data_IF_280122618083
#
_entry.id   IF_280122618083
#
_cell.length_a   1.000
_cell.length_b   1.000
_cell.length_c   1.000
_cell.angle_alpha   90.00
_cell.angle_beta   90.00
_cell.angle_gamma   90.00
#
_symmetry.space_group_name_H-M   'P 1'
#
loop_
_entity.id
_entity.type
_entity.pdbx_description
1 polymer ?
#
# COMPACT_ATOMS: atom_id res chain seq x y z
N UNK A 1 -5.39 -13.71 -15.77
CA UNK A 1 -5.57 -13.00 -14.15
C UNK A 1 -7.16 -12.73 -13.95
N UNK A 2 -7.11 -12.61 -12.78
CA UNK A 2 -8.37 -12.18 -12.21
C UNK A 2 -8.53 -11.16 -11.43
N UNK A 3 -9.50 -10.45 -11.23
CA UNK A 3 -9.91 -9.44 -10.04
C UNK A 3 -10.04 -9.57 -8.86
N UNK A 4 -9.12 -9.15 -8.18
CA UNK A 4 -9.52 -9.64 -6.62
C UNK A 4 -9.87 -8.27 -5.92
N UNK A 5 -9.95 -6.92 -5.96
CA UNK A 5 -10.51 -6.34 -4.99
C UNK A 5 -11.37 -4.92 -5.72
N UNK A 6 -12.85 -4.71 -5.10
CA UNK A 6 -13.59 -3.64 -5.59
C UNK A 6 -12.88 -2.42 -4.78
N UNK A 7 -13.29 -1.21 -5.46
CA UNK A 7 -13.02 0.22 -4.98
C UNK A 7 -13.87 0.24 -3.55
N UNK A 8 -14.70 -0.54 -3.00
CA UNK A 8 -14.72 -0.35 -1.58
C UNK A 8 -14.02 -1.42 -0.60
N UNK A 9 -13.53 -2.47 -1.27
CA UNK A 9 -12.42 -3.24 -0.72
C UNK A 9 -11.06 -2.28 -0.46
N UNK A 10 -10.72 -1.79 -1.56
CA UNK A 10 -9.31 -1.17 -1.06
C UNK A 10 -9.63 0.31 -0.72
N UNK A 11 -10.52 1.07 -0.30
CA UNK A 11 -11.08 2.04 1.02
C UNK A 11 -11.17 1.66 1.93
N UNK A 12 -11.58 0.35 2.36
CA UNK A 12 -11.36 -0.91 3.48
C UNK A 12 -9.92 -0.66 3.91
N UNK A 13 -9.24 -1.19 2.84
CA UNK A 13 -7.96 -1.71 3.66
C UNK A 13 -6.81 -0.07 3.42
N UNK A 14 -7.23 0.73 2.91
CA UNK A 14 -6.76 2.19 3.26
C UNK A 14 -7.17 2.50 4.50
N UNK A 15 -8.23 2.12 5.21
CA UNK A 15 -8.62 2.41 6.38
C UNK A 15 -7.85 1.78 7.55
N UNK A 16 -7.51 0.47 7.45
CA UNK A 16 -7.22 -0.71 7.93
C UNK A 16 -5.71 0.10 8.19
N UNK A 17 -5.23 0.46 6.94
CA UNK A 17 -3.97 0.96 7.31
C UNK A 17 -3.58 2.25 8.10
N UNK A 18 -4.28 3.11 8.00
CA UNK A 18 -4.40 4.45 8.20
C UNK A 18 -4.80 4.36 10.01
N UNK A 19 -5.61 3.08 10.35
CA UNK A 19 -6.30 3.05 11.70
C UNK A 19 -4.84 2.17 12.78
N UNK A 20 -3.59 2.19 11.71
CA UNK A 20 -2.66 0.84 12.47
C UNK A 20 -1.84 2.13 13.36
N UNK A 21 -0.41 1.39 13.94
CA UNK A 21 -0.12 1.96 14.32
C UNK A 21 1.21 2.82 13.92
N UNK A 22 1.05 1.99 12.69
CA UNK A 22 2.64 2.59 12.02
C UNK A 22 2.66 3.99 11.54
N UNK A 23 3.85 4.80 11.40
CA UNK A 23 4.28 5.91 11.67
C UNK A 23 4.14 6.45 10.06
N UNK A 24 5.12 5.94 9.35
CA UNK A 24 5.51 6.09 8.34
C UNK A 24 5.23 5.15 7.49
N UNK A 25 4.34 4.74 6.69
CA UNK A 25 3.68 4.30 5.97
C UNK A 25 3.95 4.01 4.24
N UNK A 26 5.67 3.76 3.90
CA UNK A 26 6.18 3.78 2.98
C UNK A 26 5.72 2.35 2.13
N UNK A 27 5.52 2.67 0.60
CA UNK A 27 4.72 1.35 0.02
C UNK A 27 5.74 1.16 -1.67
N UNK A 28 5.05 0.42 -2.08
CA UNK A 28 5.27 0.23 -3.63
C UNK A 28 4.06 -0.53 -3.99
N UNK A 29 3.90 0.53 -5.10
CA UNK A 29 2.83 0.23 -6.31
C UNK A 29 2.72 -0.04 -7.41
N UNK A 30 2.20 -1.85 -7.58
CA UNK A 30 2.51 -1.85 -9.58
C UNK A 30 1.17 -2.02 -9.64
N UNK A 31 1.28 -0.40 -11.07
CA UNK A 31 0.28 -0.10 -11.79
C UNK A 31 0.08 -0.94 -12.99
N UNK A 32 -1.33 -1.65 -13.59
CA UNK A 32 -1.49 -2.51 -14.14
C UNK A 32 -1.20 -1.54 -15.90
N UNK A 33 -0.26 -2.44 -16.64
CA UNK A 33 0.31 -1.74 -18.13
C UNK A 33 1.47 -1.33 -17.82
N UNK A 34 2.35 -1.24 -16.55
CA UNK A 34 3.37 -0.19 -16.09
C UNK A 34 4.62 -1.50 -15.98
N UNK A 35 5.27 -1.20 -16.51
CA UNK A 35 6.59 -2.02 -16.81
C UNK A 35 7.14 -2.21 -15.22
N UNK A 36 7.27 -1.11 -14.57
CA UNK A 36 8.26 -0.79 -13.21
C UNK A 36 7.55 -0.08 -11.98
N UNK A 37 7.63 -0.47 -10.64
CA UNK A 37 7.10 -0.08 -9.85
C UNK A 37 7.40 1.41 -9.58
N UNK A 38 6.24 1.75 -8.73
CA UNK A 38 6.50 3.36 -8.36
C UNK A 38 6.37 3.41 -6.63
N UNK A 39 7.02 3.85 -5.93
CA UNK A 39 7.65 4.09 -4.67
C UNK A 39 6.95 5.18 -3.72
N UNK A 40 6.04 5.18 -2.75
CA UNK A 40 5.68 6.33 -2.46
C UNK A 40 4.54 6.14 -1.13
N UNK A 41 3.83 6.79 -0.60
CA UNK A 41 3.49 6.35 0.57
C UNK A 41 2.09 5.98 0.45
N UNK A 42 0.98 5.39 1.86
CA UNK A 42 -0.10 5.11 1.62
C UNK A 42 -0.38 6.29 2.05
N UNK A 43 -1.87 6.47 1.14
CA UNK A 43 -2.57 7.87 0.92
C UNK A 43 -3.06 7.60 2.63
N UNK A 44 -3.25 9.41 2.87
CA UNK A 44 -4.37 9.84 3.96
C UNK A 44 -5.74 8.88 3.63
N UNK A 45 -6.73 8.70 4.52
CA UNK A 45 -7.80 9.14 3.84
C UNK A 45 -8.68 10.20 3.45
N UNK A 46 -8.09 11.08 3.29
CA UNK A 46 -8.30 12.75 2.96
C UNK A 46 -8.29 12.52 1.36
N UNK A 47 -7.07 11.69 0.65
CA UNK A 47 -6.88 11.57 -0.38
C UNK A 47 -7.53 10.27 -0.91
N UNK A 48 -8.30 9.78 -0.88
CA UNK A 48 -9.10 8.96 -1.60
C UNK A 48 -10.36 9.69 -1.95
N UNK A 49 -10.32 9.30 -3.43
CA UNK A 49 -11.75 9.70 -4.31
C UNK A 49 -12.57 8.15 -3.74
N UNK A 50 -14.30 8.55 -4.18
CA UNK A 50 -14.57 6.91 -4.50
C UNK A 50 -14.25 5.66 -5.44
N UNK A 51 -13.31 5.98 -6.36
CA UNK A 51 -12.55 5.04 -6.86
C UNK A 51 -11.46 5.32 -7.28
N UNK A 52 -10.42 6.21 -6.73
CA UNK A 52 -9.28 6.69 -6.63
C UNK A 52 -8.31 7.52 -5.89
N UNK A 53 -6.88 6.87 -6.12
CA UNK A 53 -6.00 7.41 -5.26
C UNK A 53 -5.90 9.07 -5.59
N UNK A 54 -5.86 10.21 -4.77
CA UNK A 54 -5.76 11.26 -5.77
C UNK A 54 -4.35 11.75 -5.72
N UNK A 55 -4.17 12.90 -5.84
CA UNK A 55 -2.49 13.53 -5.70
C UNK A 55 -1.84 13.59 -4.19
N UNK A 56 -0.86 12.60 -4.19
CA UNK A 56 -0.50 12.54 -2.55
C UNK A 56 1.05 12.43 -2.47
N UNK A 57 1.18 13.10 -3.75
CA UNK A 57 2.74 13.19 -4.23
C UNK A 57 3.13 12.98 -6.01
N UNK A 58 4.41 13.26 -6.29
CA UNK A 58 4.69 12.98 -7.29
C UNK A 58 4.76 11.10 -7.91
N UNK A 59 4.77 10.82 -7.11
CA UNK A 59 5.06 9.51 -7.33
C UNK A 59 3.82 8.40 -7.25
N UNK A 60 2.68 9.01 -6.03
CA UNK A 60 1.91 8.23 -5.89
C UNK A 60 0.26 8.26 -6.99
N UNK A 61 0.28 9.27 -7.34
CA UNK A 61 -0.95 9.46 -7.99
C UNK A 61 -1.26 10.70 -8.55
N UNK A 62 -2.48 11.19 -9.50
CA UNK A 62 -4.07 10.58 -8.91
C UNK A 62 -3.43 9.21 -9.84
N UNK A 63 -4.30 8.35 -9.69
CA UNK A 63 -5.21 6.80 -10.04
C UNK A 63 -6.25 6.15 -10.01
N UNK A 64 -6.90 5.49 -10.69
CA UNK A 64 -7.77 4.70 -10.27
C UNK A 64 -7.56 3.24 -9.76
N UNK A 65 -8.16 2.94 -8.62
CA UNK A 65 -7.96 1.60 -8.00
C UNK A 65 -7.98 0.33 -8.88
N UNK A 66 -8.40 0.64 -9.72
CA UNK A 66 -8.82 -0.43 -10.66
C UNK A 66 -7.54 -0.82 -11.45
N UNK A 67 -6.37 0.35 -11.74
CA UNK A 67 -5.22 -0.06 -12.01
C UNK A 67 -3.87 -0.58 -11.31
N UNK A 68 -4.49 -0.62 -9.79
CA UNK A 68 -3.64 -1.10 -9.02
C UNK A 68 -3.01 -2.70 -9.30
N UNK A 69 -2.12 -3.10 -9.67
CA UNK A 69 -2.33 -4.64 -9.66
C UNK A 69 -1.81 -5.07 -8.62
N UNK A 70 -1.05 -4.51 -7.71
CA UNK A 70 -0.74 -4.50 -6.19
C UNK A 70 0.19 -3.42 -5.34
N UNK A 71 -0.25 -3.61 -4.00
CA UNK A 71 0.21 -2.95 -3.08
C UNK A 71 1.39 -3.81 -2.17
N UNK A 72 2.68 -3.11 -2.04
CA UNK A 72 3.46 -3.60 -1.36
C UNK A 72 3.58 -2.88 -0.48
N UNK A 73 3.39 -3.65 1.34
CA UNK A 73 3.91 -2.38 2.49
C UNK A 73 5.23 -3.63 2.76
N UNK A 74 6.29 -2.67 2.96
CA UNK A 74 7.66 -2.94 3.33
C UNK A 74 7.45 -3.95 4.72
N UNK A 75 8.64 -4.86 5.31
CA UNK A 75 8.95 -4.57 6.37
C UNK A 75 9.83 -3.75 6.77
N UNK A 76 10.91 -3.22 5.86
CA UNK A 76 11.87 -2.36 6.19
C UNK A 76 11.79 -0.92 5.24
N UNK A 77 11.44 0.07 5.94
CA UNK A 77 11.69 1.38 5.12
C UNK A 77 12.88 2.05 5.73
N UNK A 78 13.26 3.01 4.58
CA UNK A 78 14.74 3.42 4.40
C UNK A 78 13.89 5.51 5.03
N UNK A 79 14.60 5.79 5.60
CA UNK A 79 14.09 7.18 5.76
C UNK A 79 15.61 7.93 6.38
N UNK A 80 15.99 9.51 5.66
CA UNK A 80 16.84 9.98 6.60
C UNK A 80 15.93 10.83 7.23
N UNK A 81 16.52 11.93 8.71
CA UNK A 81 15.83 12.46 9.91
C UNK A 81 16.14 13.73 9.39
N UNK A 82 17.20 14.01 7.85
CA UNK A 82 17.18 15.16 7.41
C UNK A 82 17.69 15.43 6.57
N UNK A 83 17.91 16.93 5.69
CA UNK A 83 18.67 16.56 4.07
C UNK A 83 20.37 15.97 4.46
N UNK A 84 20.42 15.32 3.91
CA UNK A 84 21.92 14.83 3.86
C UNK A 84 22.53 13.87 4.78
N UNK A 85 21.52 14.00 6.06
CA UNK A 85 21.30 12.84 6.81
C UNK A 85 22.33 11.36 6.28
N UNK A 86 22.58 10.47 6.85
CA UNK A 86 22.87 9.07 6.94
C UNK A 86 21.61 8.50 6.24
N UNK A 87 20.95 7.80 5.38
CA UNK A 87 20.12 6.85 5.32
C UNK A 87 20.08 5.99 6.45
N UNK A 88 18.87 6.12 7.01
CA UNK A 88 18.78 5.14 8.23
C UNK A 88 17.63 4.20 8.26
N UNK A 89 17.57 2.80 8.51
CA UNK A 89 16.24 2.10 8.07
C UNK A 89 15.44 1.65 9.58
N UNK A 90 14.09 1.26 8.87
CA UNK A 90 13.05 1.24 10.14
C UNK A 90 12.08 0.00 9.77
N UNK A 91 12.30 -0.75 11.07
CA UNK A 91 11.54 -1.91 10.39
C UNK A 91 10.12 -1.78 11.16
N UNK A 92 8.86 -2.25 10.02
CA UNK A 92 7.55 -2.23 10.23
C UNK A 92 7.04 -3.55 10.81
N UNK A 93 6.21 -3.12 11.65
CA UNK A 93 5.28 -4.97 12.44
C UNK A 93 4.18 -4.81 11.23
N UNK A 94 4.05 -5.50 10.33
CA UNK A 94 2.68 -5.87 9.76
C UNK A 94 2.17 -6.94 9.77
N UNK A 95 2.14 -7.41 11.13
CA UNK A 95 1.12 -8.37 11.24
C UNK A 95 -0.17 -8.01 11.57
N UNK A 96 -0.09 -7.12 12.89
CA UNK A 96 -1.52 -6.08 12.19
C UNK A 96 -2.78 -5.82 11.36
N UNK A 97 -1.72 -5.64 10.61
CA UNK A 97 -2.70 -5.15 9.46
C UNK A 97 -2.98 -6.49 8.90
N UNK A 98 -2.51 -8.00 8.56
CA UNK A 98 -2.71 -9.00 8.51
C UNK A 98 -3.73 -9.50 9.02
N UNK A 99 -3.66 -9.59 10.23
CA UNK A 99 -4.70 -10.13 11.67
C UNK A 99 -5.72 -9.51 10.84
N UNK A 100 -5.90 -8.15 10.94
CA UNK A 100 -7.44 -7.08 11.10
C UNK A 100 -7.70 -7.84 9.47
N UNK A 101 -7.12 -7.69 8.12
CA UNK A 101 -7.24 -7.99 6.99
C UNK A 101 -7.99 -9.48 6.61
N UNK A 102 -7.47 -10.14 7.68
CA UNK A 102 -7.67 -11.85 7.72
C UNK A 102 -9.52 -11.98 8.36
N UNK A 103 -9.67 -11.44 9.30
CA UNK A 103 -10.82 -10.68 9.85
C UNK A 103 -11.83 -10.18 9.16
N UNK A 104 -11.38 -9.14 8.16
CA UNK A 104 -12.59 -8.96 7.13
C UNK A 104 -12.78 -9.53 5.99
N UNK A 105 -11.87 -10.57 5.86
CA UNK A 105 -12.00 -11.65 5.04
C UNK A 105 -11.79 -11.32 3.63
N UNK A 106 -12.04 -12.26 2.38
CA UNK A 106 -11.94 -11.56 0.97
C UNK A 106 -11.08 -10.99 0.44
N UNK A 107 -9.97 -10.81 1.32
CA UNK A 107 -8.45 -10.05 0.64
C UNK A 107 -7.54 -11.32 0.37
N UNK A 108 -6.82 -10.56 -1.16
CA UNK A 108 -5.81 -11.57 -1.70
C UNK A 108 -4.33 -11.48 -1.29
N UNK A 109 -3.50 -11.77 -0.16
CA UNK A 109 -2.71 -11.37 0.59
C UNK A 109 -1.57 -12.09 0.88
N UNK A 110 -0.29 -12.05 0.69
CA UNK A 110 0.58 -12.30 0.46
C UNK A 110 1.56 -11.71 1.83
N UNK A 111 2.17 -12.57 2.39
CA UNK A 111 3.39 -12.08 3.37
C UNK A 111 4.65 -12.84 3.53
N UNK A 112 5.31 -12.43 2.96
CA UNK A 112 7.11 -12.67 2.62
C UNK A 112 7.97 -12.17 3.18
N UNK A 113 9.04 -12.17 2.96
CA UNK A 113 9.74 -12.11 4.10
C UNK A 113 10.31 -10.47 3.47
N UNK A 114 9.81 -9.87 2.35
CA UNK A 114 9.65 -8.35 1.57
C UNK A 114 8.85 -7.65 2.21
N UNK A 115 8.17 -8.02 2.46
CA UNK A 115 6.65 -7.27 3.10
C UNK A 115 5.09 -8.04 3.02
N UNK A 116 4.23 -7.32 3.26
CA UNK A 116 2.87 -7.93 2.64
C UNK A 116 2.47 -7.01 1.47
N UNK A 117 2.07 -8.37 0.60
CA UNK A 117 1.82 -7.62 -1.02
C UNK A 117 -0.32 -8.10 -0.49
N UNK A 118 -0.87 -6.67 -1.13
CA UNK A 118 -2.46 -6.80 -1.42
C UNK A 118 -2.49 -7.11 -2.99
N UNK A 119 -3.05 -7.79 -3.12
CA UNK A 119 -3.36 -8.19 -5.02
C UNK A 119 -4.82 -7.38 -4.96
N UNK A 120 -4.68 -6.34 -6.32
CA UNK A 120 -5.94 -6.26 -6.88
C UNK A 120 -6.09 -6.98 -7.85
N UNK A 121 -5.16 -7.75 -8.83
CA UNK A 121 -5.21 -8.93 -9.66
C UNK A 121 -4.21 -10.31 -9.39
N UNK A 122 -4.73 -11.32 -9.72
CA UNK A 122 -3.61 -12.46 -9.58
C UNK A 122 -3.95 -12.78 -11.01
N UNK A 123 -2.55 -13.59 -11.15
CA UNK A 123 -2.71 -14.36 -12.75
C UNK A 123 -3.52 -15.29 -12.62
#
# INVERSE_FOLDING_TARGET
SYKCMSDSKWRKLFGVVNDSSLKMVQCTWKLVGEQQCRNGFVPDLEQLGDNYVGDCGALNGPFEFRRIEWLLLPHRVEFKPYKNAPTQYKTQDLTPILEHLNMLGSFEVEMDKVGLRIYGYKP
#
